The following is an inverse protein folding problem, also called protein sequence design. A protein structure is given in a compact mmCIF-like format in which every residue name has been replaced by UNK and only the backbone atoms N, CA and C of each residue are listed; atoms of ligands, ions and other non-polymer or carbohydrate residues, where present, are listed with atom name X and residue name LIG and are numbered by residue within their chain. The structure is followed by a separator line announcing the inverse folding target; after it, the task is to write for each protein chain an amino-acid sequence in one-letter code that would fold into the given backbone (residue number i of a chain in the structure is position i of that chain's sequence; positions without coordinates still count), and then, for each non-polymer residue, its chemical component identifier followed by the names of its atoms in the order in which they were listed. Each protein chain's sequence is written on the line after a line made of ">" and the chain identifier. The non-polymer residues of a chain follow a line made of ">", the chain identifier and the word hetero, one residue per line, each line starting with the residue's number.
data_IF_044033573568
#
_entry.id   IF_044033573568
#
_cell.length_a   1.000
_cell.length_b   1.000
_cell.length_c   1.000
_cell.angle_alpha   90.00
_cell.angle_beta   90.00
_cell.angle_gamma   90.00
#
_symmetry.space_group_name_H-M   'P 1'
#
loop_
_entity.id
_entity.type
_entity.pdbx_description
1 polymer ?
#
# COMPACT_ATOMS: atom_id res chain seq x y z
N UNK A 1 15.48 3.83 -8.65
CA UNK A 1 13.95 4.57 -9.66
C UNK A 1 13.25 4.84 -8.12
N UNK A 2 12.93 5.35 -7.80
CA UNK A 2 11.43 5.95 -6.45
C UNK A 2 10.08 5.88 -7.50
N UNK A 3 10.20 5.52 -8.51
CA UNK A 3 8.74 5.42 -9.27
C UNK A 3 8.95 4.44 -10.05
N UNK A 4 8.04 3.23 -9.94
CA UNK A 4 7.84 2.30 -10.87
C UNK A 4 6.26 2.37 -11.42
N UNK A 5 6.09 2.35 -12.53
CA UNK A 5 5.03 2.38 -13.34
C UNK A 5 5.34 1.33 -14.48
N UNK A 6 4.89 0.19 -14.59
CA UNK A 6 4.98 -0.33 -15.94
C UNK A 6 3.99 -0.34 -16.64
N UNK A 7 2.79 0.10 -16.33
CA UNK A 7 2.06 0.41 -17.36
C UNK A 7 1.08 -1.08 -17.09
N UNK A 8 1.54 -1.87 -16.83
CA UNK A 8 0.16 -3.02 -16.36
C UNK A 8 -0.59 -2.66 -14.86
N UNK A 9 -1.49 -2.47 -14.78
CA UNK A 9 -2.64 -1.71 -13.61
C UNK A 9 -2.41 -2.76 -12.33
N UNK A 10 -2.41 -4.21 -13.34
CA UNK A 10 -2.50 -5.23 -12.15
C UNK A 10 -0.93 -5.10 -11.56
N UNK A 11 0.14 -5.12 -12.30
CA UNK A 11 1.20 -5.07 -11.26
C UNK A 11 1.80 -3.88 -10.54
N UNK A 12 1.51 -2.64 -10.83
CA UNK A 12 1.40 -1.51 -10.56
C UNK A 12 0.81 -1.56 -8.98
N UNK A 13 -0.19 -2.17 -9.32
CA UNK A 13 -1.68 -1.92 -7.71
C UNK A 13 -0.67 -3.04 -6.99
N UNK A 14 -0.19 -4.07 -7.50
CA UNK A 14 0.93 -5.01 -6.28
C UNK A 14 2.17 -4.39 -5.95
N UNK A 15 2.68 -3.90 -6.73
CA UNK A 15 4.13 -2.91 -5.97
C UNK A 15 3.51 -1.97 -5.12
N UNK A 16 2.81 -1.06 -5.38
CA UNK A 16 1.96 -0.23 -4.39
C UNK A 16 1.65 -0.90 -2.96
N UNK A 17 0.65 -1.84 -3.12
CA UNK A 17 0.55 -2.46 -2.25
C UNK A 17 1.84 -3.58 -1.51
N UNK A 18 2.76 -3.39 -1.95
CA UNK A 18 3.96 -3.91 -1.71
C UNK A 18 4.59 -2.98 -0.41
N UNK A 19 5.01 -1.99 -1.24
CA UNK A 19 5.58 -0.19 -0.80
C UNK A 19 4.77 0.28 0.17
N UNK A 20 3.71 0.35 0.34
CA UNK A 20 2.62 0.66 1.72
C UNK A 20 2.86 -0.14 3.18
N UNK A 21 3.39 -2.27 3.05
CA UNK A 21 3.60 -3.06 3.88
C UNK A 21 5.10 -3.09 4.15
N UNK A 22 5.84 -2.62 3.05
CA UNK A 22 7.29 -2.26 3.66
C UNK A 22 7.40 -0.99 4.60
N UNK A 23 6.56 0.03 4.20
CA UNK A 23 6.28 1.55 4.91
C UNK A 23 5.83 0.77 6.32
N UNK A 24 4.65 0.29 6.35
CA UNK A 24 4.33 0.46 7.89
C UNK A 24 5.28 -0.74 9.04
N UNK A 25 6.31 -1.76 7.87
CA UNK A 25 7.45 -2.58 8.97
C UNK A 25 8.30 -1.61 9.18
N UNK A 26 8.66 -0.73 8.24
CA UNK A 26 9.44 0.47 8.61
C UNK A 26 8.95 1.51 9.85
N UNK A 27 7.85 1.62 9.96
CA UNK A 27 6.93 2.65 11.35
C UNK A 27 7.50 1.64 12.36
N UNK A 28 6.75 0.10 12.46
CA UNK A 28 6.92 -0.80 13.13
C UNK A 28 8.17 -0.79 13.97
N UNK A 29 9.16 -1.03 13.18
CA UNK A 29 10.37 -0.94 13.42
C UNK A 29 11.44 0.32 14.01
N UNK A 30 10.90 1.53 13.93
CA UNK A 30 11.17 2.23 14.50
C UNK A 30 10.70 3.19 15.71
N UNK A 31 9.53 2.59 15.88
CA UNK A 31 8.11 2.93 17.04
C UNK A 31 9.09 2.10 17.99
N UNK A 32 9.59 0.93 17.88
CA UNK A 32 10.16 0.12 19.05
C UNK A 32 11.61 0.30 18.99
N UNK A 33 11.90 1.05 18.36
CA UNK A 33 13.35 2.06 18.85
C UNK A 33 13.49 3.17 19.71
N UNK A 34 12.56 4.31 19.48
CA UNK A 34 12.47 5.74 19.80
C UNK A 34 11.35 5.21 21.01
N UNK A 35 12.01 5.59 22.19
CA UNK A 35 11.61 6.26 23.30
C UNK A 35 10.97 8.17 23.32
N UNK A 36 10.85 8.15 22.46
CA UNK A 36 9.99 10.10 22.18
C UNK A 36 8.37 9.74 22.27
N UNK A 37 7.61 9.95 22.88
CA UNK A 37 6.16 10.05 22.40
C UNK A 37 6.10 10.60 21.74
N UNK A 38 6.34 12.23 21.11
CA UNK A 38 5.83 12.59 19.82
C UNK A 38 5.91 12.03 18.62
N UNK A 39 7.18 11.67 18.40
CA UNK A 39 7.83 10.40 17.48
C UNK A 39 6.80 9.43 17.20
N UNK A 40 6.59 9.03 18.53
CA UNK A 40 5.81 7.86 18.33
C UNK A 40 4.33 7.95 17.99
N UNK A 41 3.37 8.76 18.59
CA UNK A 41 2.27 9.25 17.75
C UNK A 41 2.31 9.55 16.31
N UNK A 42 3.10 9.86 16.09
CA UNK A 42 3.16 10.41 14.64
C UNK A 42 3.42 9.53 13.55
N UNK A 43 4.34 8.09 14.31
CA UNK A 43 4.45 6.98 13.50
C UNK A 43 3.18 5.75 13.75
N UNK A 44 2.47 6.40 14.42
CA UNK A 44 1.67 5.46 14.63
C UNK A 44 0.44 5.75 14.02
N UNK A 45 0.24 7.08 13.54
CA UNK A 45 -0.72 7.61 12.80
C UNK A 45 -0.81 7.10 10.96
N UNK A 46 0.87 7.17 10.64
CA UNK A 46 1.65 7.27 9.44
C UNK A 46 1.12 5.00 9.12
N UNK A 47 1.48 4.35 10.54
CA UNK A 47 1.44 3.01 10.14
C UNK A 47 0.10 2.99 10.22
N UNK A 48 -0.94 3.44 10.97
CA UNK A 48 -2.14 2.97 10.66
C UNK A 48 -3.08 3.15 8.86
N UNK A 49 -2.07 4.22 8.71
CA UNK A 49 -2.65 4.75 7.07
C UNK A 49 -1.80 3.88 6.00
N UNK A 50 -1.05 3.39 6.70
CA UNK A 50 -0.48 2.54 5.31
C UNK A 50 -1.49 0.92 5.33
N UNK A 51 -1.93 0.46 6.40
CA UNK A 51 -3.03 -0.61 6.70
C UNK A 51 -4.26 -0.20 5.58
N UNK A 52 -4.24 1.13 5.87
CA UNK A 52 -5.31 1.56 5.14
C UNK A 52 -5.28 1.56 3.35
N UNK A 53 -4.21 2.13 2.97
CA UNK A 53 -3.57 2.56 1.91
C UNK A 53 -3.44 1.13 0.72
N UNK A 54 -2.85 -0.12 1.63
CA UNK A 54 -2.68 -1.74 1.49
C UNK A 54 -4.34 -1.86 1.30
N UNK A 55 -5.00 -1.87 2.24
CA UNK A 55 -6.89 -2.19 1.71
C UNK A 55 -6.94 -1.38 0.43
N UNK A 56 -7.48 -0.33 0.77
CA UNK A 56 -7.41 0.13 -0.78
C UNK A 56 -7.25 -0.12 -2.43
N UNK A 57 -5.29 -0.20 -1.96
CA UNK A 57 -5.20 -0.66 -2.87
C UNK A 57 -5.73 -2.44 -3.48
N UNK A 58 -5.83 -3.03 -2.29
CA UNK A 58 -6.06 -4.29 -2.60
C UNK A 58 -7.67 -4.14 -3.26
N UNK A 59 -8.85 -3.56 -3.00
CA UNK A 59 -9.94 -3.77 -3.24
C UNK A 59 -10.01 -2.55 -5.17
N UNK A 60 -8.94 -2.13 -5.42
CA UNK A 60 -8.69 -1.27 -6.22
C UNK A 60 -8.20 -2.62 -7.71
N UNK A 61 -7.35 -3.41 -6.87
CA UNK A 61 -6.76 -4.65 -8.01
C UNK A 61 -7.95 -5.73 -8.17
N UNK A 62 -8.92 -5.58 -7.34
CA UNK A 62 -10.39 -6.86 -7.41
C UNK A 62 -10.87 -6.10 -8.55
N UNK A 63 -11.66 -4.61 -8.09
CA UNK A 63 -12.16 -3.93 -9.20
C UNK A 63 -11.35 -4.14 -10.99
N UNK A 64 -10.44 -3.99 -10.98
CA UNK A 64 -9.66 -3.70 -11.59
C UNK A 64 -9.46 -5.61 -12.39
N UNK A 65 -9.24 -6.73 -11.93
CA UNK A 65 -9.50 -7.86 -12.21
C UNK A 65 -10.76 -8.25 -12.97
N UNK A 66 -11.98 -8.29 -11.77
CA UNK A 66 -13.32 -8.03 -12.36
C UNK A 66 -13.44 -7.33 -13.75
N UNK A 67 -13.11 -6.17 -14.10
CA UNK A 67 -13.03 -5.44 -15.18
C UNK A 67 -12.64 -5.87 -16.43
N UNK A 68 -10.93 -6.36 -16.06
CA UNK A 68 -10.26 -7.62 -17.06
C UNK A 68 -11.03 -8.84 -17.80
N UNK A 69 -11.44 -9.47 -16.47
CA UNK A 69 -12.18 -10.96 -16.71
C UNK A 69 -13.68 -10.77 -17.21
N UNK A 70 -14.59 -9.74 -17.49
CA UNK A 70 -15.54 -9.17 -17.95
C UNK A 70 -15.58 -9.51 -19.75
N UNK A 71 -16.51 -10.47 -20.39
CA UNK A 71 -16.78 -10.64 -21.53
C UNK A 71 -17.10 -8.83 -22.51
N UNK A 72 -15.81 -8.68 -23.22
CA UNK A 72 -16.30 -7.30 -23.88
C UNK A 72 -17.54 -7.81 -25.42
N UNK A 73 -18.41 -8.51 -25.26
CA UNK A 73 -19.09 -8.55 -26.40
C UNK A 73 -19.31 -7.36 -27.47
N UNK A 74 -18.39 -7.81 -28.77
CA UNK A 74 -18.36 -6.29 -29.87
C UNK A 74 -19.76 -6.84 -30.88
#
# INVERSE_FOLDING_TARGET
>A
AYIQSKGDPVADLHEDMAAEEKARATYDWLINLSDDPDLNDTLKFLREREIVHFQRFGETLQIVQEYLDTKKCF
#
